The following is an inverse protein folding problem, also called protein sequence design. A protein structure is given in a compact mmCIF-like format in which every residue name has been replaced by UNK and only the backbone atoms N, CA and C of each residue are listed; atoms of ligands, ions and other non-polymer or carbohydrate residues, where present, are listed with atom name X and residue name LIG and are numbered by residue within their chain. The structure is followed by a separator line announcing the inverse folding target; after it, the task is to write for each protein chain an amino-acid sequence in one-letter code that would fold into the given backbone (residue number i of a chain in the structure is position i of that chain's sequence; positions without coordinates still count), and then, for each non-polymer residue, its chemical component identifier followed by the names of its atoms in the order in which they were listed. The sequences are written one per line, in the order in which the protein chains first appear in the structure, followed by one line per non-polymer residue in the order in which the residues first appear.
data_IF_050779653482
#
_entry.id   IF_050779653482
#
_cell.length_a   1.000
_cell.length_b   1.000
_cell.length_c   1.000
_cell.angle_alpha   90.00
_cell.angle_beta   90.00
_cell.angle_gamma   90.00
#
_symmetry.space_group_name_H-M   'P 1'
#
loop_
_entity.id
_entity.type
_entity.pdbx_description
1 polymer ?
#
# COMPACT_ATOMS: atom_id res chain seq x y z
N UNK A 1 -3.58 -17.69 -30.96
CA UNK A 1 -3.94 -17.79 -29.45
C UNK A 1 -2.19 -17.52 -28.60
N UNK A 2 -2.73 -16.38 -27.61
CA UNK A 2 -0.88 -15.70 -27.31
C UNK A 2 -0.06 -16.71 -26.58
N UNK A 3 0.87 -17.22 -26.90
CA UNK A 3 2.24 -17.94 -26.08
C UNK A 3 1.84 -17.78 -24.95
N UNK A 4 1.41 -18.58 -24.12
CA UNK A 4 1.21 -18.57 -22.40
C UNK A 4 2.76 -18.21 -21.73
N UNK A 5 3.78 -18.78 -21.85
CA UNK A 5 5.03 -18.12 -21.63
C UNK A 5 5.14 -17.02 -21.59
N UNK A 6 5.41 -15.85 -23.06
CA UNK A 6 5.49 -14.77 -23.25
C UNK A 6 4.55 -14.01 -22.36
N UNK A 7 2.84 -14.45 -22.37
CA UNK A 7 1.85 -13.25 -21.75
C UNK A 7 2.75 -13.34 -19.87
N UNK A 8 3.02 -14.33 -19.63
CA UNK A 8 3.56 -14.41 -18.31
C UNK A 8 4.65 -13.68 -17.93
N UNK A 9 5.70 -13.91 -19.22
CA UNK A 9 7.22 -13.11 -18.54
C UNK A 9 6.75 -11.20 -18.95
N UNK A 10 5.81 -11.13 -19.77
CA UNK A 10 5.24 -9.56 -19.82
C UNK A 10 4.70 -9.25 -18.61
N UNK A 11 3.62 -10.21 -17.97
CA UNK A 11 3.29 -9.85 -17.05
C UNK A 11 3.98 -9.44 -15.54
N UNK A 12 5.06 -10.29 -15.79
CA UNK A 12 5.70 -10.18 -14.32
C UNK A 12 6.92 -9.47 -14.73
N UNK A 13 7.33 -8.28 -15.84
CA UNK A 13 8.14 -7.86 -16.10
C UNK A 13 7.23 -6.18 -15.71
N UNK A 14 5.92 -5.87 -16.06
CA UNK A 14 5.25 -5.18 -16.19
C UNK A 14 4.65 -4.85 -14.54
N UNK A 15 4.87 -6.22 -13.88
CA UNK A 15 4.77 -5.74 -12.49
C UNK A 15 5.40 -5.59 -11.25
N UNK A 16 7.01 -5.68 -12.08
CA UNK A 16 8.06 -5.32 -11.54
C UNK A 16 8.88 -3.79 -11.75
N UNK A 17 8.32 -3.49 -12.55
CA UNK A 17 8.43 -2.05 -13.54
C UNK A 17 7.15 -1.14 -12.57
N UNK A 18 6.06 -1.58 -12.56
CA UNK A 18 5.16 -0.78 -11.44
C UNK A 18 5.77 -0.25 -10.08
N UNK A 19 6.28 -1.61 -9.57
CA UNK A 19 6.78 -1.43 -8.22
C UNK A 19 7.56 -0.24 -7.97
N UNK A 20 8.07 0.56 -9.70
CA UNK A 20 9.16 1.25 -9.33
C UNK A 20 9.04 2.59 -10.06
N UNK A 21 7.64 2.38 -10.15
CA UNK A 21 7.25 3.89 -11.03
C UNK A 21 7.06 4.91 -10.38
N UNK A 22 7.63 6.16 -11.34
CA UNK A 22 7.67 7.55 -10.59
C UNK A 22 6.47 8.46 -11.15
N UNK A 23 5.16 7.41 -11.99
CA UNK A 23 4.10 8.58 -12.60
C UNK A 23 3.40 7.98 -11.56
N UNK A 24 2.74 9.27 -11.07
CA UNK A 24 1.28 9.43 -9.98
C UNK A 24 0.14 8.45 -10.09
N UNK A 25 0.17 7.30 -9.64
CA UNK A 25 -1.20 6.40 -9.82
C UNK A 25 -2.15 6.71 -8.69
N UNK A 26 -3.07 7.23 -9.03
CA UNK A 26 -4.45 7.45 -8.12
C UNK A 26 -4.83 6.19 -7.17
N UNK A 27 -4.86 6.37 -5.99
CA UNK A 27 -5.26 4.70 -5.39
C UNK A 27 -6.71 3.47 -5.58
N UNK A 28 -7.15 4.52 -6.40
CA UNK A 28 -8.32 3.40 -7.23
C UNK A 28 -7.32 2.78 -8.49
N UNK A 29 -7.03 3.42 -8.85
CA UNK A 29 -5.84 2.33 -9.89
C UNK A 29 -4.85 1.87 -9.54
N UNK A 30 -4.29 1.62 -8.38
CA UNK A 30 -3.80 0.60 -7.64
C UNK A 30 -4.05 -0.35 -6.98
N UNK A 31 -5.29 -0.24 -6.42
CA UNK A 31 -6.69 -0.96 -6.22
C UNK A 31 -7.18 -1.97 -7.24
N UNK A 32 -6.74 -1.47 -8.59
CA UNK A 32 -7.43 -2.04 -9.88
C UNK A 32 -6.37 -3.02 -10.42
N UNK A 33 -5.40 -2.28 -10.09
CA UNK A 33 -3.54 -3.09 -10.40
C UNK A 33 -3.54 -4.23 -9.21
N UNK A 34 -4.01 -4.14 -8.00
CA UNK A 34 -4.27 -5.47 -6.84
C UNK A 34 -4.91 -6.10 -7.04
N UNK A 35 -6.30 -6.03 -7.65
CA UNK A 35 -7.22 -6.81 -7.79
C UNK A 35 -6.57 -8.09 -9.14
N UNK A 36 -6.60 -6.86 -9.88
CA UNK A 36 -5.64 -7.74 -11.08
C UNK A 36 -4.79 -8.77 -11.46
N UNK A 37 -3.81 -8.29 -10.48
CA UNK A 37 -2.43 -9.27 -9.53
C UNK A 37 -3.04 -9.99 -9.00
N UNK A 38 -4.01 -9.94 -8.25
CA UNK A 38 -4.46 -11.32 -7.44
C UNK A 38 -5.06 -12.23 -8.25
N UNK A 39 -5.98 -11.92 -9.07
CA UNK A 39 -6.55 -12.86 -10.30
C UNK A 39 -5.70 -13.28 -10.59
N UNK A 40 -4.85 -12.46 -11.36
CA UNK A 40 -3.50 -13.26 -12.52
C UNK A 40 -2.82 -14.68 -11.24
N UNK A 41 -2.32 -13.90 -10.01
CA UNK A 41 -1.61 -15.13 -9.25
C UNK A 41 -1.89 -16.10 -8.47
N UNK A 42 -3.33 -15.56 -7.87
CA UNK A 42 -3.70 -16.39 -6.93
C UNK A 42 -4.94 -17.07 -7.39
N UNK A 43 -5.93 -16.51 -8.50
CA UNK A 43 -6.73 -16.85 -9.00
C UNK A 43 -7.76 -15.81 -8.21
N UNK A 44 -9.40 -16.39 -8.48
CA UNK A 44 -10.47 -15.59 -8.03
C UNK A 44 -10.35 -15.83 -6.53
N UNK A 45 -11.22 -14.74 -6.47
CA UNK A 45 -11.19 -13.97 -4.98
C UNK A 45 -12.54 -15.35 -4.17
N UNK A 46 -12.61 -15.68 -2.93
CA UNK A 46 -13.38 -16.42 -2.56
C UNK A 46 -13.30 -16.02 -1.02
N UNK A 47 -14.04 -16.47 -0.03
CA UNK A 47 -14.44 -16.29 1.46
C UNK A 47 -13.16 -17.09 2.18
N UNK A 48 -12.84 -18.36 1.57
CA UNK A 48 -11.69 -18.77 1.75
C UNK A 48 -10.37 -18.66 1.54
N UNK A 49 -10.37 -17.55 0.61
CA UNK A 49 -8.58 -16.76 0.19
C UNK A 49 -8.96 -14.95 0.42
N UNK A 50 -9.64 -14.90 1.13
CA UNK A 50 -9.96 -13.65 1.41
C UNK A 50 -8.59 -13.34 2.24
N UNK A 51 -8.11 -11.75 2.12
CA UNK A 51 -7.29 -11.09 3.51
C UNK A 51 -8.35 -11.17 4.10
N UNK A 52 -7.85 -11.48 5.84
CA UNK A 52 -8.19 -11.14 7.19
C UNK A 52 -8.02 -10.04 7.37
N UNK A 53 -9.38 -9.23 7.63
CA UNK A 53 -8.96 -7.76 7.47
C UNK A 53 -9.13 -8.03 9.59
N UNK A 54 -7.74 -7.03 9.71
CA UNK A 54 -8.25 -6.67 11.66
C UNK A 54 -9.08 -6.17 11.48
N UNK A 55 -9.97 -5.59 12.68
CA UNK A 55 -11.12 -4.76 13.28
C UNK A 55 -11.57 -3.18 12.01
N UNK A 56 -10.36 -2.78 12.06
CA UNK A 56 -10.55 -1.56 11.71
C UNK A 56 -8.95 -1.24 10.16
N UNK A 57 -8.20 -2.26 9.85
CA UNK A 57 -7.83 -2.33 8.30
C UNK A 57 -8.82 -2.24 7.04
N UNK A 58 -8.94 -0.84 7.06
CA UNK A 58 -10.04 -0.98 5.37
C UNK A 58 -9.16 -1.13 4.50
N UNK A 59 -7.84 -0.89 4.49
CA UNK A 59 -7.17 -1.57 3.41
C UNK A 59 -7.06 -2.64 2.76
N UNK A 60 -7.35 -3.18 3.58
CA UNK A 60 -7.68 -5.01 3.46
C UNK A 60 -9.20 -4.74 2.83
N UNK A 61 -10.10 -4.35 3.41
CA UNK A 61 -11.12 -3.90 2.73
C UNK A 61 -11.25 -3.81 1.20
N UNK A 62 -10.68 -3.09 0.77
CA UNK A 62 -10.69 -2.43 -0.29
C UNK A 62 -10.12 -3.19 -1.60
N UNK A 63 -8.67 -3.91 -0.61
CA UNK A 63 -7.98 -4.80 -1.25
C UNK A 63 -8.83 -6.14 -1.60
N UNK A 64 -9.61 -6.44 -0.96
CA UNK A 64 -10.46 -7.51 -0.99
C UNK A 64 -11.65 -7.48 -1.83
N UNK A 65 -12.46 -6.33 -1.91
CA UNK A 65 -13.14 -5.58 -2.81
C UNK A 65 -12.52 -5.79 -4.46
N UNK A 66 -11.52 -4.44 -4.20
CA UNK A 66 -10.92 -4.84 -5.87
C UNK A 66 -10.24 -6.54 -6.35
N UNK A 67 -10.20 -7.23 -5.54
CA UNK A 67 -9.67 -8.37 -5.81
C UNK A 67 -11.26 -9.24 -6.56
N UNK A 68 -11.87 -9.09 -5.36
CA UNK A 68 -13.68 -10.05 -5.32
C UNK A 68 -13.82 -9.37 -7.19
N UNK A 69 -14.21 -7.82 -7.21
CA UNK A 69 -14.72 -7.28 -8.29
C UNK A 69 -13.69 -7.69 -9.68
N UNK A 70 -12.32 -7.92 -9.59
CA UNK A 70 -11.33 -8.49 -10.88
C UNK A 70 -11.67 -9.82 -10.97
N UNK A 71 -12.50 -10.67 -10.31
CA UNK A 71 -12.58 -12.20 -10.34
C UNK A 71 -13.67 -12.58 -11.33
N UNK A 72 -14.28 -11.22 -11.77
CA UNK A 72 -15.03 -11.81 -13.29
C UNK A 72 -13.84 -12.31 -14.53
N UNK A 73 -12.69 -11.67 -14.51
CA UNK A 73 -11.36 -12.65 -15.03
C UNK A 73 -10.67 -13.66 -14.76
N UNK A 74 -10.24 -14.65 -15.94
CA UNK A 74 -9.65 -15.67 -15.70
C UNK A 74 -8.23 -14.76 -15.68
N UNK A 75 -7.43 -16.00 -15.23
CA UNK A 75 -5.96 -15.66 -14.62
C UNK A 75 -5.02 -15.15 -15.92
N UNK A 76 -5.18 -15.77 -17.04
CA UNK A 76 -4.57 -15.13 -18.65
C UNK A 76 -5.62 -13.73 -19.04
N UNK A 77 -6.60 -13.94 -18.34
CA UNK A 77 -7.60 -12.39 -18.78
C UNK A 77 -7.03 -11.42 -18.26
N UNK A 78 -6.96 -11.73 -16.72
CA UNK A 78 -6.20 -10.83 -15.64
C UNK A 78 -5.28 -10.19 -16.10
N UNK A 79 -3.83 -11.00 -16.48
CA UNK A 79 -2.54 -10.74 -16.77
C UNK A 79 -3.07 -10.27 -18.04
N UNK A 80 -3.64 -10.18 -18.92
CA UNK A 80 -3.66 -9.18 -20.17
C UNK A 80 -4.37 -8.22 -19.95
N UNK A 81 -4.98 -7.67 -18.98
CA UNK A 81 -5.79 -6.72 -18.32
C UNK A 81 -5.15 -5.51 -17.67
N UNK A 82 -4.13 -6.42 -16.96
CA UNK A 82 -2.63 -5.62 -16.29
C UNK A 82 -1.94 -4.59 -16.77
N UNK A 83 -1.40 -5.81 -17.86
CA UNK A 83 -0.61 -5.31 -19.00
C UNK A 83 -1.71 -4.45 -19.91
N UNK A 84 -2.22 -4.06 -20.32
CA UNK A 84 -3.26 -3.03 -21.49
C UNK A 84 -3.31 -1.90 -20.49
N UNK A 85 -3.70 -2.16 -19.19
CA UNK A 85 -3.76 -0.85 -18.05
C UNK A 85 -2.22 -0.08 -17.53
N UNK A 86 -1.52 -1.25 -17.14
CA UNK A 86 -0.11 -0.72 -17.14
C UNK A 86 0.50 0.30 -18.33
N UNK A 87 0.45 0.05 -19.82
CA UNK A 87 0.88 0.49 -20.97
C UNK A 87 0.01 2.09 -21.16
N UNK A 88 -1.63 1.49 -20.55
CA UNK A 88 -2.07 2.96 -20.59
C UNK A 88 -2.05 4.31 -19.92
N UNK A 89 -1.39 3.68 -18.78
CA UNK A 89 -0.95 4.56 -17.39
C UNK A 89 0.38 4.92 -18.10
N UNK A 90 1.12 4.42 -18.29
CA UNK A 90 2.37 4.66 -18.99
C UNK A 90 3.20 5.45 -19.91
N UNK A 91 2.16 4.75 -20.76
CA UNK A 91 2.55 4.83 -22.36
C UNK A 91 3.51 4.03 -22.93
N UNK A 92 4.44 2.76 -22.46
CA UNK A 92 5.03 1.58 -22.57
C UNK A 92 4.28 1.32 -23.68
N UNK A 93 4.91 0.79 -24.69
CA UNK A 93 4.09 -0.18 -25.33
C UNK A 93 4.44 -1.73 -25.31
N UNK A 94 3.36 -1.90 -25.40
CA UNK A 94 3.45 -3.99 -25.38
C UNK A 94 3.41 -4.08 -26.71
N UNK A 95 4.69 -5.21 -26.52
CA UNK A 95 5.46 -6.23 -27.52
C UNK A 95 4.35 -7.32 -27.87
N UNK A 96 3.22 -7.87 -27.15
CA UNK A 96 2.58 -8.43 -27.60
C UNK A 96 0.92 -8.23 -28.20
N UNK A 97 0.62 -8.85 -29.13
CA UNK A 97 -0.56 -8.58 -30.01
C UNK A 97 -1.66 -8.99 -29.14
N UNK A 98 -2.66 -8.24 -28.84
CA UNK A 98 -3.71 -8.35 -28.20
C UNK A 98 -4.88 -8.06 -29.25
N UNK A 99 -4.91 -7.59 -30.16
CA UNK A 99 -5.89 -7.70 -31.01
C UNK A 99 -7.10 -8.71 -31.43
N UNK A 100 -6.62 -10.04 -31.27
CA UNK A 100 -7.43 -11.19 -31.43
C UNK A 100 -8.02 -11.67 -29.74
N UNK A 101 -7.56 -10.85 -29.13
CA UNK A 101 -7.77 -11.47 -27.11
C UNK A 101 -9.34 -10.47 -26.87
N UNK A 102 -9.96 -10.72 -26.57
CA UNK A 102 -11.42 -10.36 -26.08
C UNK A 102 -11.38 -10.98 -24.84
N UNK A 103 -11.26 -9.82 -23.65
CA UNK A 103 -11.58 -10.47 -22.38
C UNK A 103 -12.99 -10.21 -22.16
N UNK A 104 -13.35 -10.59 -20.87
CA UNK A 104 -14.84 -10.14 -20.26
C UNK A 104 -15.48 -9.32 -20.53
N UNK A 105 -14.55 -8.28 -19.82
CA UNK A 105 -14.82 -6.85 -19.55
C UNK A 105 -13.76 -6.18 -19.83
N UNK A 106 -13.49 -4.83 -19.76
CA UNK A 106 -12.53 -3.77 -19.85
C UNK A 106 -12.56 -3.76 -18.16
N UNK A 107 -10.98 -3.24 -17.86
CA UNK A 107 -10.78 -2.72 -16.47
C UNK A 107 -11.67 -1.59 -16.33
N UNK A 108 -11.74 -0.39 -17.23
CA UNK A 108 -12.43 0.62 -17.09
C UNK A 108 -13.99 0.37 -16.62
N UNK A 109 -14.32 -0.87 -16.84
CA UNK A 109 -15.78 -1.21 -16.39
C UNK A 109 -15.80 -1.77 -15.29
N UNK A 110 -14.99 -2.00 -14.38
CA UNK A 110 -14.85 -2.25 -12.86
C UNK A 110 -14.93 -0.81 -11.94
N UNK A 111 -15.87 -0.96 -11.62
CA UNK A 111 -16.03 0.08 -10.56
C UNK A 111 -15.92 -0.50 -8.73
N UNK A 112 -14.92 0.22 -8.00
CA UNK A 112 -14.99 0.30 -7.22
C UNK A 112 -15.68 0.92 -6.52
N UNK A 113 -16.51 0.52 -5.35
CA UNK A 113 -16.81 1.40 -4.38
C UNK A 113 -16.15 2.21 -3.11
N UNK A 114 -15.04 2.56 -3.72
CA UNK A 114 -13.73 3.86 -2.73
C UNK A 114 -14.83 5.15 -3.01
N UNK A 115 -15.11 5.16 -1.41
CA UNK A 115 -15.76 6.79 -1.46
C UNK A 115 -14.69 7.50 -1.55
N UNK A 116 -15.30 8.65 -2.56
CA UNK A 116 -14.75 9.54 -2.83
C UNK A 116 -14.02 10.62 -1.72
N UNK A 117 -13.05 10.78 -1.35
CA UNK A 117 -11.70 10.94 -0.52
C UNK A 117 -11.57 9.92 0.58
N UNK A 118 -11.33 8.71 0.05
CA UNK A 118 -10.95 7.95 0.46
C UNK A 118 -9.54 7.43 0.15
N UNK A 119 -8.59 8.88 0.51
CA UNK A 119 -7.43 8.65 0.64
C UNK A 119 -6.55 7.17 1.18
N UNK A 120 -5.56 6.84 0.73
CA UNK A 120 -5.01 5.62 1.48
C UNK A 120 -5.07 5.47 2.87
N UNK A 121 -5.87 6.39 3.88
CA UNK A 121 -5.92 6.42 4.92
C UNK A 121 -6.40 5.35 5.94
N UNK A 122 -7.51 4.47 4.98
CA UNK A 122 -8.29 3.31 5.96
C UNK A 122 -9.00 3.41 7.10
N UNK A 123 -9.07 4.42 7.47
CA UNK A 123 -9.47 4.89 8.99
C UNK A 123 -11.03 5.65 8.28
N UNK A 124 -11.75 5.73 8.16
CA UNK A 124 -13.23 5.97 8.07
C UNK A 124 -14.59 5.17 7.25
N UNK A 125 -14.77 4.30 8.14
CA UNK A 125 -15.92 3.73 7.44
C UNK A 125 -17.21 4.71 7.79
N UNK A 126 -18.18 4.26 7.17
CA UNK A 126 -19.73 4.52 6.72
C UNK A 126 -20.24 6.06 5.97
N UNK A 127 -20.04 6.21 4.78
CA UNK A 127 -20.33 7.90 4.30
C UNK A 127 -18.92 8.51 4.25
N UNK A 128 -17.75 8.85 3.23
CA UNK A 128 -16.94 9.50 3.06
C UNK A 128 -17.48 10.75 3.05
N UNK A 129 -18.34 11.41 2.48
CA UNK A 129 -19.13 12.79 2.76
C UNK A 129 -18.85 12.92 4.75
N UNK A 130 -19.51 12.08 5.58
CA UNK A 130 -19.76 12.41 6.59
C UNK A 130 -18.00 12.24 7.36
N UNK A 131 -17.30 11.03 6.64
CA UNK A 131 -16.02 10.95 7.22
C UNK A 131 -15.14 11.94 7.24
N UNK A 132 -15.17 12.73 5.52
CA UNK A 132 -14.92 14.21 5.19
C UNK A 132 -15.08 15.64 6.33
N UNK A 133 -15.88 15.12 6.24
CA UNK A 133 -16.96 16.57 7.38
C UNK A 133 -16.28 16.70 8.99
N UNK A 134 -16.65 15.32 9.23
CA UNK A 134 -15.65 14.95 10.66
C UNK A 134 -14.04 15.13 10.51
N UNK A 135 -13.68 14.87 10.00
CA UNK A 135 -12.10 14.96 9.69
C UNK A 135 -11.76 16.59 9.75
N UNK A 136 -12.82 17.55 8.50
CA UNK A 136 -12.49 18.89 8.17
C UNK A 136 -12.69 19.62 9.69
N UNK A 137 -14.14 18.92 10.01
CA UNK A 137 -14.44 19.88 11.42
C UNK A 137 -13.55 19.70 12.88
N UNK A 138 -12.91 18.31 12.79
CA UNK A 138 -12.13 18.13 13.53
C UNK A 138 -10.63 18.59 13.30
N UNK A 139 -10.38 19.30 12.34
CA UNK A 139 -9.30 19.81 12.33
C UNK A 139 -9.20 21.28 12.16
N UNK A 140 -10.53 21.72 12.03
CA UNK A 140 -10.63 23.17 12.63
C UNK A 140 -10.65 23.43 13.83
N UNK A 141 -10.59 22.41 14.79
CA UNK A 141 -10.11 22.09 16.38
C UNK A 141 -9.30 21.64 16.92
N UNK A 142 -8.47 21.46 15.89
CA UNK A 142 -7.02 20.12 16.13
C UNK A 142 -5.59 21.59 16.12
N UNK A 143 -5.12 20.99 17.03
CA UNK A 143 -3.58 21.65 17.32
C UNK A 143 -3.27 22.31 16.41
N UNK A 144 -2.32 23.04 16.07
CA UNK A 144 -2.18 23.61 14.57
C UNK A 144 -0.86 22.60 14.39
N UNK A 145 -0.13 21.98 15.02
CA UNK A 145 0.65 20.59 14.54
C UNK A 145 0.40 19.48 13.99
N UNK A 146 -1.00 19.52 14.72
CA UNK A 146 -1.71 18.12 13.92
C UNK A 146 -2.31 18.71 12.39
N UNK A 147 -2.91 19.87 12.42
CA UNK A 147 -3.29 20.72 11.02
C UNK A 147 -1.81 20.21 10.48
N UNK A 148 -0.66 21.12 10.58
CA UNK A 148 0.32 20.67 9.76
C UNK A 148 1.02 19.50 9.26
N UNK A 149 0.42 18.50 10.08
CA UNK A 149 1.11 17.24 9.88
C UNK A 149 0.11 16.34 9.19
N UNK A 150 -1.30 16.54 8.99
CA UNK A 150 -2.00 15.99 8.33
C UNK A 150 -2.09 16.13 6.35
N UNK A 151 -1.53 17.34 6.47
CA UNK A 151 -0.88 17.89 5.24
C UNK A 151 0.09 17.27 4.43
N UNK A 152 1.22 17.29 5.36
CA UNK A 152 2.23 16.00 5.32
C UNK A 152 1.48 15.10 5.08
N UNK A 153 1.19 13.79 5.90
CA UNK A 153 0.40 12.81 5.62
C UNK A 153 -0.72 12.70 4.66
N UNK A 154 -1.36 13.80 4.19
CA UNK A 154 -2.14 13.47 2.87
C UNK A 154 -0.95 13.40 1.65
N UNK A 155 0.33 14.32 1.75
CA UNK A 155 1.11 14.00 0.60
C UNK A 155 1.29 12.74 0.44
N UNK A 156 1.85 12.10 2.21
CA UNK A 156 2.37 10.66 1.86
C UNK A 156 1.61 9.66 1.27
N UNK A 157 0.66 9.51 1.42
CA UNK A 157 -0.78 9.10 0.88
C UNK A 157 -1.07 8.97 -0.50
N UNK A 158 -1.10 10.33 -1.19
CA UNK A 158 -1.24 10.90 -2.14
C UNK A 158 -0.21 10.32 -3.30
N UNK A 159 1.19 9.49 -2.49
CA UNK A 159 2.36 9.05 -3.13
C UNK A 159 3.00 10.25 -3.82
N UNK A 160 2.58 11.31 -3.48
CA UNK A 160 4.04 12.39 -3.32
C UNK A 160 5.24 11.83 -3.38
N UNK A 161 6.15 12.38 -4.63
CA UNK A 161 7.75 12.01 -4.16
C UNK A 161 8.16 12.98 -2.81
N UNK A 162 8.52 11.94 -1.51
CA UNK A 162 8.60 12.96 -0.59
C UNK A 162 10.41 12.46 -0.18
N UNK A 163 11.23 13.46 -0.78
CA UNK A 163 12.19 13.55 -0.69
C UNK A 163 12.71 14.10 1.01
N UNK A 164 14.47 13.94 0.86
CA UNK A 164 14.73 14.62 2.61
C UNK A 164 14.39 15.78 2.33
N UNK A 165 15.00 16.77 1.16
CA UNK A 165 14.66 17.82 0.83
C UNK A 165 13.32 18.42 1.55
N UNK A 166 12.28 17.97 1.46
CA UNK A 166 11.14 18.01 1.33
C UNK A 166 10.27 17.81 2.90
N UNK A 167 11.35 16.86 3.57
CA UNK A 167 11.00 16.28 4.93
C UNK A 167 11.80 17.84 5.46
N UNK A 168 12.91 17.92 5.51
CA UNK A 168 13.70 19.34 6.14
C UNK A 168 13.08 20.52 6.30
N UNK A 169 12.67 20.93 5.00
CA UNK A 169 12.03 22.20 4.67
C UNK A 169 10.82 21.95 5.37
N UNK A 170 10.18 21.07 5.28
CA UNK A 170 8.41 20.50 6.25
C UNK A 170 8.97 20.61 8.08
N UNK A 171 9.77 20.33 8.32
CA UNK A 171 10.43 20.83 9.98
C UNK A 171 10.86 22.13 9.88
N UNK A 172 11.26 22.76 8.87
CA UNK A 172 11.96 24.02 9.38
C UNK A 172 10.61 25.17 8.81
N UNK A 173 9.66 24.94 8.04
CA UNK A 173 8.31 25.93 7.87
C UNK A 173 7.64 25.83 9.25
N UNK A 174 6.96 24.53 9.23
CA UNK A 174 6.37 24.28 10.24
C UNK A 174 6.79 24.50 12.24
N UNK A 175 7.98 24.33 11.69
CA UNK A 175 8.58 24.48 13.71
C UNK A 175 8.42 23.04 14.19
N UNK A 176 8.59 22.13 13.04
CA UNK A 176 7.78 20.56 13.98
C UNK A 176 9.08 19.60 13.81
N UNK A 177 9.53 18.73 14.60
CA UNK A 177 10.46 17.47 14.35
C UNK A 177 9.68 16.18 14.20
N UNK A 178 9.92 15.85 13.19
CA UNK A 178 8.74 14.38 12.50
C UNK A 178 9.41 13.60 13.57
N UNK A 179 11.01 13.30 13.74
CA UNK A 179 11.62 12.34 14.52
C UNK A 179 10.49 12.22 15.85
N UNK A 180 9.83 13.01 16.40
CA UNK A 180 9.42 13.12 17.72
C UNK A 180 7.81 13.34 18.24
N UNK A 181 7.37 13.72 16.82
CA UNK A 181 5.85 13.86 16.28
C UNK A 181 5.04 12.26 16.37
N UNK A 182 4.12 12.33 17.11
CA UNK A 182 3.24 11.02 16.80
C UNK A 182 1.83 11.99 17.04
N UNK A 183 0.58 11.77 15.61
CA UNK A 183 -0.12 11.65 15.58
C UNK A 183 -1.51 11.29 16.76
N UNK A 184 -2.53 11.31 16.50
CA UNK A 184 -3.94 11.33 17.59
C UNK A 184 -3.82 9.83 17.74
N UNK A 185 -2.87 8.48 17.11
CA UNK A 185 -2.96 7.19 17.17
C UNK A 185 -2.28 6.63 17.72
N UNK A 186 -1.45 8.01 17.57
CA UNK A 186 0.16 7.42 18.11
C UNK A 186 1.01 6.80 16.98
N UNK A 187 0.81 6.81 15.74
CA UNK A 187 1.52 6.55 14.77
C UNK A 187 2.65 7.84 14.35
N UNK A 188 3.95 7.45 13.63
CA UNK A 188 5.07 8.41 13.80
C UNK A 188 4.85 8.19 11.80
N UNK A 189 5.48 9.36 12.01
CA UNK A 189 5.89 9.19 10.57
C UNK A 189 6.50 8.39 9.50
N UNK A 190 7.36 7.37 10.19
CA UNK A 190 7.75 6.16 9.36
C UNK A 190 6.40 5.00 9.49
N UNK A 191 5.01 5.10 10.32
CA UNK A 191 4.31 4.07 10.54
C UNK A 191 3.34 4.63 8.88
N UNK A 192 3.00 6.02 9.22
CA UNK A 192 2.33 6.77 7.88
C UNK A 192 3.18 6.37 6.62
N UNK A 193 4.29 6.30 6.31
CA UNK A 193 5.16 6.00 5.09
C UNK A 193 5.28 4.44 4.12
N UNK A 194 5.29 3.81 5.38
CA UNK A 194 5.51 2.33 5.42
C UNK A 194 3.45 1.72 4.97
N UNK A 195 2.57 2.91 5.68
CA UNK A 195 1.38 2.04 5.22
C UNK A 195 0.74 2.63 3.93
N UNK A 196 1.07 3.26 3.60
CA UNK A 196 0.81 4.37 1.96
C UNK A 196 1.89 4.01 1.30
N UNK A 197 2.81 2.68 1.62
CA UNK A 197 3.50 1.78 0.65
C UNK A 197 4.49 3.15 0.17
N UNK A 198 4.60 4.74 0.13
CA UNK A 198 5.34 5.85 -0.48
C UNK A 198 7.09 5.08 0.35
N UNK A 199 7.64 4.50 -0.74
CA UNK A 199 8.84 4.26 -0.85
C UNK A 199 9.89 5.23 -0.77
N UNK A 200 9.75 6.42 -1.34
CA UNK A 200 10.77 7.56 -1.02
C UNK A 200 10.22 8.56 -0.11
N UNK A 201 9.45 8.50 0.82
CA UNK A 201 9.16 8.79 1.69
C UNK A 201 10.49 7.92 2.69
N UNK A 202 10.08 6.66 2.87
CA UNK A 202 10.69 5.46 3.61
C UNK A 202 12.54 5.85 3.62
N UNK A 203 12.72 5.72 2.14
CA UNK A 203 14.06 6.42 1.82
C UNK A 203 14.76 7.65 2.48
N UNK A 204 13.78 8.34 2.23
CA UNK A 204 14.31 9.31 2.72
C UNK A 204 14.43 9.42 4.60
N UNK A 205 13.83 9.23 5.43
CA UNK A 205 13.46 8.27 6.81
C UNK A 205 14.79 8.02 7.19
N UNK A 206 15.38 7.00 6.11
CA UNK A 206 16.39 6.08 6.27
C UNK A 206 17.55 7.48 6.13
N UNK A 207 17.90 8.41 5.02
CA UNK A 207 19.23 9.28 4.52
C UNK A 207 19.22 10.08 5.71
N UNK A 208 17.69 11.03 6.80
CA UNK A 208 18.00 11.37 7.94
C UNK A 208 18.32 10.35 8.99
N UNK A 209 18.40 9.30 9.11
CA UNK A 209 18.49 8.30 10.18
C UNK A 209 17.28 8.29 10.99
N UNK A 210 16.39 9.13 10.63
CA UNK A 210 15.10 8.94 11.88
C UNK A 210 13.81 7.53 11.83
N UNK A 211 14.18 6.91 10.28
CA UNK A 211 14.13 5.54 10.38
C UNK A 211 14.31 4.37 11.40
N UNK A 212 15.62 4.70 12.10
CA UNK A 212 16.85 3.97 12.60
C UNK A 212 15.80 3.56 13.99
N UNK A 213 15.45 5.01 14.44
CA UNK A 213 14.94 5.23 15.76
C UNK A 213 13.58 5.02 15.93
N UNK A 214 12.87 5.35 14.99
CA UNK A 214 11.09 4.88 14.66
C UNK A 214 11.02 3.59 14.51
N UNK A 215 12.10 2.77 14.06
CA UNK A 215 11.27 1.56 13.46
C UNK A 215 10.56 0.31 14.19
N UNK A 216 11.19 0.35 15.64
CA UNK A 216 10.67 -0.41 17.03
C UNK A 216 9.65 0.44 17.92
N UNK A 217 9.20 1.78 17.48
CA UNK A 217 8.33 2.31 17.47
C UNK A 217 6.83 1.65 17.42
N UNK A 218 5.78 1.73 18.90
CA UNK A 218 4.44 1.18 18.42
C UNK A 218 3.30 2.03 18.09
N UNK A 219 2.31 1.92 17.94
CA UNK A 219 0.92 2.80 17.62
C UNK A 219 -0.11 2.60 18.56
N UNK A 220 -0.75 3.35 18.84
CA UNK A 220 -2.20 2.79 20.12
C UNK A 220 -2.55 1.30 19.68
N UNK A 221 -2.55 0.83 18.63
CA UNK A 221 -2.79 -1.02 18.76
C UNK A 221 -1.40 -1.82 18.84
N UNK A 222 -0.64 -1.05 19.33
CA UNK A 222 1.11 -1.75 19.19
C UNK A 222 1.89 -2.54 18.25
N UNK A 223 1.30 -1.92 16.87
CA UNK A 223 2.06 -2.15 15.90
C UNK A 223 2.88 -1.42 15.55
N UNK A 224 3.83 -2.14 15.13
CA UNK A 224 5.30 -0.87 14.37
C UNK A 224 5.30 -0.85 13.49
N UNK A 225 6.28 0.16 12.69
CA UNK A 225 6.39 -0.31 11.09
C UNK A 225 6.40 -1.92 10.42
N UNK A 226 6.90 -2.51 11.06
CA UNK A 226 7.51 -3.84 10.71
C UNK A 226 6.36 -4.55 10.31
N UNK A 227 5.36 -4.56 11.83
CA UNK A 227 3.94 -5.17 11.98
C UNK A 227 3.10 -4.58 10.09
N UNK A 228 2.97 -3.20 9.59
CA UNK A 228 2.30 -2.70 8.75
C UNK A 228 2.68 -3.33 7.64
N UNK A 229 4.02 -3.10 7.63
CA UNK A 229 4.87 -4.02 6.35
C UNK A 229 4.46 -5.08 5.82
N UNK A 230 4.37 -6.01 6.90
CA UNK A 230 4.15 -7.36 6.90
C UNK A 230 2.61 -7.68 6.77
N UNK A 231 2.09 -6.89 7.07
CA UNK A 231 -0.15 -6.90 6.52
C UNK A 231 0.64 -6.50 5.23
N UNK A 232 0.83 -5.24 4.33
CA UNK A 232 0.75 -4.26 3.18
C UNK A 232 1.56 -5.72 2.17
N UNK A 233 2.44 -6.31 2.64
CA UNK A 233 3.71 -7.12 1.92
C UNK A 233 3.99 -6.40 0.25
N UNK A 234 4.54 -5.47 0.94
CA UNK A 234 5.11 -4.67 -0.26
C UNK A 234 7.01 -5.23 0.26
N UNK A 235 7.40 -6.08 -0.94
CA UNK A 235 8.09 -6.67 -0.54
C UNK A 235 9.40 -5.35 -0.83
N UNK A 236 9.64 -4.41 -1.39
CA UNK A 236 10.71 -3.40 -1.42
C UNK A 236 10.84 -2.37 0.04
N UNK A 237 9.45 -1.86 0.54
CA UNK A 237 9.34 -1.67 1.54
C UNK A 237 9.84 -2.42 2.61
N UNK A 238 9.47 -3.82 2.84
CA UNK A 238 9.76 -4.76 3.68
C UNK A 238 11.23 -5.18 4.12
N UNK A 239 11.90 -4.98 2.79
CA UNK A 239 13.50 -5.57 2.49
C UNK A 239 14.11 -4.09 3.34
N UNK A 240 13.69 -3.09 2.53
CA UNK A 240 14.10 -1.31 3.01
C UNK A 240 14.61 -1.23 4.82
N UNK A 241 13.30 -1.62 5.45
CA UNK A 241 12.91 -1.70 6.72
C UNK A 241 13.82 -2.85 7.38
N UNK A 242 14.31 -4.11 7.07
CA UNK A 242 14.82 -4.90 7.58
C UNK A 242 16.50 -4.69 7.51
N UNK A 243 16.89 -3.83 6.76
CA UNK A 243 18.08 -3.20 7.02
C UNK A 243 18.42 -1.99 8.15
N UNK A 244 17.70 -1.56 8.97
CA UNK A 244 17.46 -1.34 9.97
C UNK A 244 17.56 -2.03 11.34
N UNK A 245 17.70 -3.29 11.09
CA UNK A 245 17.49 -4.80 12.26
C UNK A 245 16.83 -4.15 13.42
N UNK A 246 15.15 -4.35 12.53
CA UNK A 246 13.97 -4.47 12.88
C UNK A 246 13.61 -5.23 14.39
N UNK A 247 12.85 -5.21 15.88
CA UNK A 247 13.33 -5.97 16.71
C UNK A 247 11.85 -6.43 15.83
N UNK A 248 12.15 -8.11 15.45
CA UNK A 248 11.27 -8.89 15.18
C UNK A 248 9.81 -9.48 16.80
N UNK A 249 10.74 -9.45 18.09
CA UNK A 249 9.94 -9.91 18.57
C UNK A 249 8.77 -9.19 19.59
N UNK A 250 8.83 -7.73 18.95
CA UNK A 250 7.66 -6.94 19.14
C UNK A 250 6.65 -7.39 18.93
N UNK A 251 5.56 -7.52 20.19
CA UNK A 251 3.94 -7.92 20.18
C UNK A 251 3.14 -6.50 20.11
N UNK A 252 2.07 -6.69 18.88
CA UNK A 252 1.01 -6.06 19.39
C UNK A 252 -0.40 -6.52 19.93
N UNK A 253 -1.05 -5.72 20.13
CA UNK A 253 -2.25 -5.71 21.59
C UNK A 253 -3.14 -7.12 21.54
N UNK A 254 -2.99 -7.96 20.01
CA UNK A 254 -3.40 -9.17 20.17
C UNK A 254 -2.41 -9.81 20.13
N UNK A 255 -1.18 -9.79 20.35
CA UNK A 255 -0.03 -10.85 21.05
C UNK A 255 0.52 -11.37 19.91
N UNK A 256 0.55 -10.75 18.54
CA UNK A 256 1.29 -11.10 17.45
C UNK A 256 2.39 -10.58 16.82
N UNK A 257 2.91 -11.18 16.39
CA UNK A 257 4.47 -10.63 15.92
C UNK A 257 4.84 -10.14 14.75
N UNK A 258 4.82 -9.12 14.04
CA UNK A 258 5.35 -8.89 12.47
C UNK A 258 5.61 -10.23 11.52
N UNK A 259 5.95 -11.25 12.01
CA UNK A 259 6.29 -12.83 11.32
C UNK A 259 5.18 -13.39 11.11
N UNK A 260 4.13 -13.15 12.53
CA UNK A 260 3.18 -14.25 12.78
C UNK A 260 2.15 -13.67 11.67
N UNK A 261 2.29 -12.11 11.04
CA UNK A 261 1.52 -11.78 9.71
C UNK A 261 2.00 -12.07 8.77
N UNK A 262 3.32 -12.31 8.15
CA UNK A 262 3.88 -12.64 7.36
C UNK A 262 3.24 -13.81 6.90
N UNK A 263 3.72 -14.84 8.06
CA UNK A 263 3.20 -16.41 8.31
C UNK A 263 1.32 -16.83 7.64
N UNK A 264 0.85 -15.73 8.22
CA UNK A 264 -0.80 -15.50 8.14
C UNK A 264 -0.76 -14.99 6.90
N UNK A 265 0.19 -14.25 6.26
CA UNK A 265 -0.49 -14.05 4.61
C UNK A 265 0.74 -15.18 3.57
N UNK A 266 -0.52 -16.63 3.46
CA UNK A 266 -0.62 -17.71 2.75
C UNK A 266 -0.08 -17.50 1.25
N UNK A 267 -1.10 -16.18 1.04
CA UNK A 267 -0.97 -16.00 -0.11
C UNK A 267 0.04 -14.95 -1.26
N UNK A 268 1.17 -14.97 -0.46
CA UNK A 268 2.56 -14.06 -1.67
C UNK A 268 3.53 -15.19 -0.75
N UNK A 269 4.37 -15.96 -1.75
CA UNK A 269 5.14 -16.67 -1.65
C UNK A 269 6.74 -16.07 -0.79
N UNK A 270 6.02 -15.81 0.56
CA UNK A 270 7.22 -14.83 1.52
C UNK A 270 8.62 -15.90 0.92
N UNK A 271 9.56 -15.40 0.81
CA UNK A 271 10.83 -15.59 0.32
C UNK A 271 11.41 -16.13 1.95
N UNK A 272 11.44 -17.59 1.84
CA UNK A 272 12.11 -18.25 3.24
C UNK A 272 12.98 -17.63 4.15
N UNK A 273 13.71 -16.41 3.18
CA UNK A 273 14.82 -15.58 3.85
C UNK A 273 14.20 -14.99 5.29
N UNK A 274 12.96 -14.51 5.44
CA UNK A 274 12.04 -13.64 5.95
C UNK A 274 11.20 -15.18 7.54
N UNK A 275 11.30 -16.01 7.04
CA UNK A 275 10.61 -16.93 7.89
C UNK A 275 11.20 -17.28 9.10
N UNK A 276 12.66 -17.18 8.82
CA UNK A 276 13.64 -17.83 9.76
C UNK A 276 13.52 -17.07 11.13
N UNK A 277 13.49 -17.96 12.04
CA UNK A 277 13.48 -17.12 13.56
C UNK A 277 15.50 -17.13 13.69
N UNK A 278 16.25 -15.96 13.91
CA UNK A 278 17.03 -15.65 14.36
C UNK A 278 17.29 -16.03 15.51
#
# INVERSE_FOLDING_TARGET
MIDKEKLKKEFEDKAEKLRNITVKIDNNKKLKFYGLYKVATVGKYSEDNKLKAGFFDFTTKYKNEAWEKCSVYSQEEAMIEYIKFYSEITGEKIDLDFTKVTTSKSIDDITLDIPEGLDSQGIYSSTAKESKKVLEDYLKTAPENEQKFQKLKQKIYDGDLITKEVLEEFEKENKMNLLNYRDNINQTVLHIAVDAINFSCVDSLIKLNYAKDLINETDNVGMTPMHIASINFDINVYDLLTTLNPNYKIKDNEGKTCKDYLKENEEVEVPKKYLRDE
#
